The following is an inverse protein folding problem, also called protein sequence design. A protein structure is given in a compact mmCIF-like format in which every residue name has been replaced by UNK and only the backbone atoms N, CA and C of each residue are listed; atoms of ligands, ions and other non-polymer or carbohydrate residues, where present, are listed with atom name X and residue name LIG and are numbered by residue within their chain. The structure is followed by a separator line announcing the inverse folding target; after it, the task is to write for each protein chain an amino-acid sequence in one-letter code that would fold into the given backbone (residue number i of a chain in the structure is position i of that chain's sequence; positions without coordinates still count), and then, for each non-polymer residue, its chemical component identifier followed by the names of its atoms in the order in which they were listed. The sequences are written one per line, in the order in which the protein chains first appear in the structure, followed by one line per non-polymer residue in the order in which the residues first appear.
data_IF_303953058955
#
_entry.id   IF_303953058955
#
_cell.length_a   1.000
_cell.length_b   1.000
_cell.length_c   1.000
_cell.angle_alpha   90.00
_cell.angle_beta   90.00
_cell.angle_gamma   90.00
#
_symmetry.space_group_name_H-M   'P 1'
#
loop_
_entity.id
_entity.type
_entity.pdbx_description
1 polymer ?
#
# COMPACT_ATOMS: atom_id res chain seq x y z
N UNK A 1 8.40 -18.59 10.30
CA UNK A 1 7.47 -17.97 11.92
C UNK A 1 7.32 -16.45 11.60
N UNK A 2 8.38 -16.11 11.34
CA UNK A 2 7.88 -14.39 10.65
C UNK A 2 6.91 -14.09 9.56
N UNK A 3 7.33 -14.67 8.45
CA UNK A 3 6.75 -14.40 7.23
C UNK A 3 5.09 -14.22 7.68
N UNK A 4 4.54 -14.89 8.28
CA UNK A 4 2.64 -14.84 7.98
C UNK A 4 2.46 -13.81 9.41
N UNK A 5 3.56 -13.36 10.21
CA UNK A 5 2.84 -11.99 10.75
C UNK A 5 3.50 -10.89 10.20
N UNK A 6 4.71 -10.96 8.42
CA UNK A 6 4.86 -10.04 8.00
C UNK A 6 4.13 -9.82 6.88
N UNK A 7 3.05 -10.72 6.54
CA UNK A 7 1.87 -10.84 5.35
C UNK A 7 1.15 -10.47 5.98
N UNK A 8 0.50 -10.82 7.25
CA UNK A 8 -0.74 -10.12 7.92
C UNK A 8 -0.40 -8.87 7.78
N UNK A 9 0.54 -8.12 8.51
CA UNK A 9 0.62 -6.70 8.64
C UNK A 9 0.76 -6.18 7.38
N UNK A 10 1.36 -6.61 6.59
CA UNK A 10 1.37 -6.02 4.90
C UNK A 10 0.03 -5.85 4.68
N UNK A 11 -0.87 -7.18 4.74
CA UNK A 11 -2.20 -6.84 3.95
C UNK A 11 -2.94 -6.51 4.99
N UNK A 12 -2.94 -6.01 6.23
CA UNK A 12 -3.47 -4.92 7.16
C UNK A 12 -3.51 -3.39 6.69
N UNK A 13 -2.42 -2.92 6.42
CA UNK A 13 -2.30 -1.97 5.83
C UNK A 13 -2.63 -1.58 4.51
N UNK A 14 -2.44 -2.69 3.63
CA UNK A 14 -2.85 -2.28 2.31
C UNK A 14 -4.74 -2.42 2.21
N UNK A 15 -5.26 -3.20 3.37
CA UNK A 15 -6.34 -3.17 3.20
C UNK A 15 -7.19 -1.71 4.42
N UNK A 16 -6.18 -1.50 4.86
CA UNK A 16 -6.41 -0.19 5.32
C UNK A 16 -6.56 1.03 4.37
N UNK A 17 -5.67 1.23 4.40
CA UNK A 17 -5.52 2.08 2.42
C UNK A 17 -6.49 2.49 1.51
N UNK A 18 -7.18 1.15 1.18
CA UNK A 18 -8.62 1.08 0.61
C UNK A 18 -9.92 1.47 1.23
N UNK A 19 -9.57 0.85 2.66
CA UNK A 19 -10.52 1.58 3.18
C UNK A 19 -10.70 3.32 3.14
N UNK A 20 -9.44 3.95 3.83
CA UNK A 20 -8.89 5.14 3.97
C UNK A 20 -9.37 6.17 2.82
N UNK A 21 -9.41 5.29 1.26
CA UNK A 21 -9.53 5.73 0.34
C UNK A 21 -11.24 5.85 0.13
N UNK A 22 -12.26 4.53 0.83
CA UNK A 22 -13.83 4.51 0.37
C UNK A 22 -14.33 5.28 1.13
N UNK A 23 -13.67 5.46 2.20
CA UNK A 23 -14.55 5.10 3.51
C UNK A 23 -14.39 6.82 4.00
N UNK A 24 -13.03 6.77 3.93
CA UNK A 24 -12.53 8.58 4.65
C UNK A 24 -12.45 9.41 3.47
N UNK A 25 -12.04 9.30 2.44
CA UNK A 25 -11.91 9.75 1.26
C UNK A 25 -13.12 10.00 0.19
N UNK A 26 -13.97 9.31 0.69
CA UNK A 26 -14.79 8.64 -0.78
C UNK A 26 -14.29 8.85 -2.12
N UNK A 27 -13.26 8.57 -2.50
CA UNK A 27 -13.00 7.96 -3.71
C UNK A 27 -12.60 6.61 -4.01
N UNK A 28 -13.23 6.33 -4.82
CA UNK A 28 -13.07 4.66 -5.20
C UNK A 28 -11.49 4.41 -6.45
N UNK A 29 -10.62 3.68 -5.54
CA UNK A 29 -9.45 3.32 -6.25
C UNK A 29 -9.80 2.35 -6.98
N UNK A 30 -8.96 2.50 -8.11
CA UNK A 30 -9.07 1.21 -9.27
C UNK A 30 -8.06 -0.06 -8.64
N UNK A 31 -8.51 -0.80 -7.80
CA UNK A 31 -7.75 -1.79 -7.34
C UNK A 31 -7.57 -3.28 -7.81
N UNK A 32 -6.57 -4.47 -7.93
CA UNK A 32 -7.42 -5.61 -8.00
C UNK A 32 -6.23 -6.64 -7.13
N UNK A 33 -6.83 -7.55 -7.22
CA UNK A 33 -6.28 -8.29 -5.82
C UNK A 33 -6.08 -9.75 -6.78
N UNK A 34 -4.97 -10.61 -6.81
CA UNK A 34 -5.00 -11.72 -7.24
C UNK A 34 -4.20 -12.75 -5.65
N UNK A 35 -4.96 -13.47 -5.27
CA UNK A 35 -5.06 -14.07 -3.87
C UNK A 35 -3.97 -15.36 -4.12
N UNK A 36 -3.55 -15.67 -5.63
CA UNK A 36 -3.32 -16.81 -6.06
C UNK A 36 -1.88 -16.53 -5.79
N UNK A 37 -1.32 -15.45 -6.46
CA UNK A 37 -0.03 -15.04 -6.54
C UNK A 37 0.42 -13.87 -5.39
N UNK A 38 -0.29 -13.73 -4.57
CA UNK A 38 -0.14 -12.42 -3.79
C UNK A 38 0.10 -11.10 -4.19
N UNK A 39 -0.59 -11.13 -4.70
CA UNK A 39 -0.35 -9.80 -5.81
C UNK A 39 -1.43 -8.82 -5.31
N UNK A 40 -1.46 -8.00 -5.03
CA UNK A 40 -2.65 -6.55 -5.09
C UNK A 40 -1.94 -4.89 -5.63
N UNK A 41 -2.26 -4.72 -6.46
CA UNK A 41 -2.22 -3.10 -6.72
C UNK A 41 -3.59 -2.08 -6.52
N UNK A 42 -2.87 -0.77 -6.62
CA UNK A 42 -3.82 0.34 -5.97
C UNK A 42 -3.85 1.25 -7.03
N UNK A 43 -4.55 1.86 -7.43
CA UNK A 43 -4.18 3.54 -8.46
C UNK A 43 -5.13 4.27 -7.74
N UNK A 44 -4.82 5.45 -7.62
CA UNK A 44 -5.95 6.62 -7.37
C UNK A 44 -5.71 7.49 -9.06
N UNK A 45 -7.13 7.52 -9.22
CA UNK A 45 -6.97 8.44 -10.51
C UNK A 45 -6.78 10.05 -9.89
N UNK A 46 -6.45 10.40 -9.47
CA UNK A 46 -6.41 12.15 -8.40
C UNK A 46 -5.09 11.76 -7.65
N UNK A 47 -4.18 12.49 -7.49
CA UNK A 47 -3.96 12.82 -6.61
C UNK A 47 -3.79 14.67 -5.93
N UNK A 48 -4.32 14.08 -4.57
CA UNK A 48 -4.44 15.82 -4.03
C UNK A 48 -3.81 15.40 -2.83
N UNK A 49 -3.89 16.51 -1.67
CA UNK A 49 -3.26 16.61 -0.20
C UNK A 49 -3.54 15.57 0.38
N UNK A 50 -4.95 15.10 0.61
CA UNK A 50 -5.54 14.10 0.94
C UNK A 50 -4.98 12.52 0.82
N UNK A 51 -4.63 12.75 -0.35
CA UNK A 51 -4.43 10.91 -0.97
C UNK A 51 -3.01 11.24 -0.60
N UNK A 52 -2.22 12.01 -0.44
CA UNK A 52 -0.96 12.40 -0.81
C UNK A 52 -0.12 11.76 0.99
N UNK A 53 -1.60 12.50 2.35
CA UNK A 53 -1.00 12.35 3.14
C UNK A 53 -1.75 10.71 3.81
N UNK A 54 -2.47 10.12 3.00
CA UNK A 54 -2.99 8.95 3.12
C UNK A 54 -1.94 7.84 2.70
N UNK A 55 -1.32 7.91 1.72
CA UNK A 55 -0.21 7.35 1.00
C UNK A 55 1.25 6.99 2.19
N UNK A 56 1.52 8.41 2.51
CA UNK A 56 2.75 8.63 3.54
C UNK A 56 2.51 8.12 4.51
N UNK A 57 0.72 8.10 5.20
CA UNK A 57 0.89 7.35 6.34
C UNK A 57 1.08 6.04 6.13
N UNK A 58 0.65 5.03 5.06
CA UNK A 58 0.80 3.49 4.70
C UNK A 58 2.35 3.69 4.69
N UNK A 59 2.95 4.67 3.73
CA UNK A 59 4.42 4.03 3.21
C UNK A 59 5.11 4.26 4.69
N UNK A 60 4.74 5.36 5.69
CA UNK A 60 5.73 5.00 6.88
C UNK A 60 5.30 3.96 7.67
N UNK A 61 4.37 2.86 7.77
CA UNK A 61 4.28 1.70 8.55
C UNK A 61 4.55 0.92 8.03
N UNK A 62 4.78 0.53 6.21
CA UNK A 62 5.44 -0.01 5.41
C UNK A 62 6.78 0.03 5.77
N UNK A 63 7.47 1.05 6.25
CA UNK A 63 9.24 1.33 6.48
C UNK A 63 9.20 1.08 7.95
N UNK A 64 8.71 1.50 8.52
CA UNK A 64 8.27 0.54 10.19
C UNK A 64 8.62 -1.03 9.82
N UNK A 65 7.95 -1.72 9.28
CA UNK A 65 8.02 -3.31 9.17
C UNK A 65 9.05 -3.35 8.65
N UNK A 66 9.27 -3.10 7.70
CA UNK A 66 10.53 -2.97 6.55
C UNK A 66 12.12 -3.35 7.92
N UNK A 67 12.44 -2.16 8.57
CA UNK A 67 12.88 -2.35 9.76
C UNK A 67 12.87 -2.92 10.97
N UNK A 68 11.58 -3.36 11.43
CA UNK A 68 11.60 -4.55 11.80
C UNK A 68 11.65 -5.99 11.39
N UNK A 69 11.40 -5.99 10.09
CA UNK A 69 11.59 -7.49 9.55
C UNK A 69 12.38 -7.26 8.45
N UNK A 70 13.73 -6.76 8.48
CA UNK A 70 14.28 -6.79 7.11
C UNK A 70 14.48 -7.80 6.22
N UNK A 71 14.35 -8.74 6.38
CA UNK A 71 14.95 -10.22 5.67
C UNK A 71 13.20 -10.65 4.82
N UNK A 72 12.26 -10.07 5.18
CA UNK A 72 11.16 -10.58 4.69
C UNK A 72 9.87 -9.44 3.98
N UNK A 73 10.62 -8.08 3.93
CA UNK A 73 10.11 -7.00 3.25
C UNK A 73 10.98 -6.17 2.61
N UNK A 74 10.86 -5.81 1.74
CA UNK A 74 11.67 -4.72 1.06
C UNK A 74 10.69 -3.78 0.06
N UNK A 75 10.70 -2.48 0.23
CA UNK A 75 10.20 -1.17 -0.20
C UNK A 75 11.00 -0.42 -1.73
N UNK A 76 10.73 -0.55 -2.51
CA UNK A 76 10.97 0.03 -4.00
C UNK A 76 10.04 0.83 -4.47
N UNK A 77 11.02 2.55 -4.84
CA UNK A 77 10.25 3.69 -5.31
C UNK A 77 10.84 2.95 -6.49
N UNK A 78 9.94 3.28 -7.70
CA UNK A 78 9.95 3.47 -9.16
C UNK A 78 9.33 4.85 -9.49
N UNK A 79 10.38 5.25 -9.99
CA UNK A 79 9.83 6.88 -11.14
C UNK A 79 8.61 6.28 -11.99
N UNK A 80 7.35 6.90 -12.21
CA UNK A 80 6.62 6.38 -13.16
C UNK A 80 7.24 8.00 -14.62
N UNK A 81 8.43 7.14 -15.41
CA UNK A 81 8.22 8.19 -16.75
C UNK A 81 6.80 8.83 -17.56
N UNK A 82 6.19 9.64 -16.76
CA UNK A 82 5.01 10.00 -17.69
C UNK A 82 5.31 10.89 -18.95
N UNK A 83 5.46 9.56 -20.16
CA UNK A 83 5.17 10.04 -21.57
C UNK A 83 3.86 9.47 -21.77
N UNK A 84 2.80 10.02 -21.62
CA UNK A 84 1.74 9.90 -22.56
C UNK A 84 1.06 11.28 -23.37
#
# INVERSE_FOLDING_TARGET
EGSDIVCAGVSVLMQTLEIGFSDVLAISPLSSVDERRGYLSLEVPHADERTEILFQTIIGGLRAMEESYPAYLEILEAESDEKI
#
